data_IF_373221127622
#
_entry.id   IF_373221127622
#
_cell.length_a   1.000
_cell.length_b   1.000
_cell.length_c   1.000
_cell.angle_alpha   90.00
_cell.angle_beta   90.00
_cell.angle_gamma   90.00
#
_symmetry.space_group_name_H-M   'P 1'
#
loop_
_entity.id
_entity.type
_entity.pdbx_description
1 polymer ?
#
# COMPACT_ATOMS: atom_id res chain seq x y z
N UNK A 1 -3.12 28.38 -1.22
CA UNK A 1 -3.07 27.01 -2.46
C UNK A 1 -1.37 27.00 -1.70
N UNK A 2 -1.13 25.34 -1.83
CA UNK A 2 0.27 25.10 -1.78
C UNK A 2 1.04 25.16 -2.79
N UNK A 3 2.33 25.76 -2.45
CA UNK A 3 3.12 25.78 -3.44
C UNK A 3 4.04 24.65 -4.06
N UNK A 4 4.78 25.15 -5.27
CA UNK A 4 5.91 23.72 -5.29
C UNK A 4 7.00 23.35 -3.97
N UNK A 5 7.51 24.73 -3.75
CA UNK A 5 7.98 24.19 -2.59
C UNK A 5 7.65 23.58 -1.28
N UNK A 6 6.78 24.24 -0.88
CA UNK A 6 6.09 23.29 0.06
C UNK A 6 5.84 22.10 -0.04
N UNK A 7 5.20 21.10 -0.93
CA UNK A 7 4.59 20.21 -2.02
C UNK A 7 6.35 19.31 -1.97
N UNK A 8 7.03 20.06 -2.50
CA UNK A 8 8.60 19.23 -2.09
C UNK A 8 9.20 18.98 -0.30
N UNK A 9 8.75 19.63 0.12
CA UNK A 9 9.08 19.35 1.51
C UNK A 9 7.99 18.18 2.17
N UNK A 10 6.74 18.47 2.00
CA UNK A 10 5.64 16.99 2.27
C UNK A 10 6.63 16.13 1.83
N UNK A 11 6.37 15.92 0.46
CA UNK A 11 7.01 14.72 0.11
C UNK A 11 8.60 14.33 0.45
N UNK A 12 9.46 15.17 0.78
CA UNK A 12 10.71 14.48 1.77
C UNK A 12 9.78 14.00 3.39
N UNK A 13 9.45 14.40 3.92
CA UNK A 13 8.98 13.77 4.93
C UNK A 13 7.60 12.59 4.90
N UNK A 14 7.19 12.27 4.02
CA UNK A 14 6.39 11.09 3.49
C UNK A 14 6.96 9.86 2.95
N UNK A 15 7.97 10.56 1.95
CA UNK A 15 8.21 9.54 1.08
C UNK A 15 8.91 8.16 1.47
N UNK A 16 9.53 8.13 2.91
CA UNK A 16 9.75 6.90 3.51
C UNK A 16 8.84 5.90 3.75
N UNK A 17 7.93 6.76 4.51
CA UNK A 17 6.46 6.04 4.66
C UNK A 17 5.56 5.43 3.07
N UNK A 18 5.16 6.16 2.36
CA UNK A 18 4.98 6.03 1.33
C UNK A 18 5.61 4.55 0.69
N UNK A 19 7.32 4.85 0.75
CA UNK A 19 7.78 3.06 0.01
C UNK A 19 7.47 2.04 1.34
N UNK A 20 7.43 2.47 2.51
CA UNK A 20 6.77 1.38 2.75
C UNK A 20 5.77 0.29 2.72
N UNK A 21 5.26 1.73 2.47
CA UNK A 21 3.70 1.02 2.28
C UNK A 21 3.87 0.23 1.18
N UNK A 22 4.05 0.81 0.17
CA UNK A 22 3.98 0.16 -0.88
C UNK A 22 5.23 -1.51 -1.07
N UNK A 23 6.12 -0.87 -0.40
CA UNK A 23 6.83 -2.60 -0.65
C UNK A 23 5.94 -3.64 0.35
N UNK A 24 5.26 -2.97 0.61
CA UNK A 24 4.52 -4.42 2.11
C UNK A 24 3.51 -4.78 1.07
N UNK A 25 2.78 -3.96 0.23
CA UNK A 25 1.69 -3.78 -0.49
C UNK A 25 2.13 -5.13 -1.79
N UNK A 26 3.24 -5.03 -2.50
CA UNK A 26 4.01 -5.69 -3.25
C UNK A 26 4.45 -6.77 -3.19
N UNK A 27 4.20 -7.47 -1.62
CA UNK A 27 4.89 -8.63 -0.78
C UNK A 27 6.46 -8.77 -0.76
N UNK A 28 7.09 -6.94 -0.86
CA UNK A 28 8.62 -7.47 -0.84
C UNK A 28 9.29 -7.19 -1.64
N UNK A 29 8.59 -6.75 -3.22
CA UNK A 29 8.92 -6.65 -4.53
C UNK A 29 9.45 -5.24 -4.55
N UNK A 30 10.33 -4.91 -4.10
CA UNK A 30 11.22 -3.34 -4.39
C UNK A 30 11.03 -2.48 -5.48
N UNK A 31 11.21 -3.46 -6.52
CA UNK A 31 11.12 -2.66 -8.10
C UNK A 31 9.98 -2.26 -8.52
N UNK A 32 8.76 -3.28 -8.13
CA UNK A 32 7.60 -2.62 -8.39
C UNK A 32 7.21 -1.34 -7.64
N UNK A 33 7.52 -1.77 -6.33
CA UNK A 33 6.51 -0.61 -5.50
C UNK A 33 7.47 0.64 -5.63
N UNK A 34 8.69 0.99 -5.96
CA UNK A 34 9.33 1.69 -6.27
C UNK A 34 8.59 2.22 -7.49
N UNK A 35 8.42 2.02 -8.78
CA UNK A 35 8.14 2.36 -10.07
C UNK A 35 6.26 2.78 -9.26
N UNK A 36 5.43 2.08 -8.53
CA UNK A 36 4.14 2.74 -8.27
C UNK A 36 4.33 3.91 -7.00
N UNK A 37 5.49 4.21 -6.45
CA UNK A 37 6.08 5.07 -5.47
C UNK A 37 5.99 6.71 -6.92
N UNK A 38 7.59 5.99 -7.85
CA UNK A 38 7.25 7.23 -8.78
C UNK A 38 5.96 7.73 -9.54
N UNK A 39 4.87 6.75 -9.46
CA UNK A 39 3.90 6.91 -10.53
C UNK A 39 3.07 8.22 -9.54
N UNK A 40 2.56 7.29 -8.18
CA UNK A 40 2.12 7.98 -6.62
C UNK A 40 2.83 9.84 -7.02
N UNK A 41 3.81 9.78 -6.78
CA UNK A 41 4.44 11.46 -6.71
C UNK A 41 4.13 11.92 -7.96
N UNK A 42 4.32 11.31 -9.15
CA UNK A 42 4.06 12.33 -10.56
C UNK A 42 2.43 12.48 -10.34
N UNK A 43 1.86 11.44 -9.59
CA UNK A 43 0.63 12.03 -9.73
C UNK A 43 -0.40 13.16 -9.04
N UNK A 44 0.15 13.27 -7.60
CA UNK A 44 0.18 13.76 -6.89
C UNK A 44 0.76 15.13 -7.25
N UNK A 45 1.75 15.25 -7.62
CA UNK A 45 2.17 16.41 -8.46
C UNK A 45 1.55 17.20 -9.54
N UNK A 46 0.70 16.26 -10.34
CA UNK A 46 0.01 16.75 -10.99
C UNK A 46 -1.63 17.09 -10.69
N UNK A 47 -2.01 16.60 -9.54
CA UNK A 47 -3.29 16.77 -9.18
C UNK A 47 -2.76 18.51 -7.67
N UNK A 48 -2.09 18.63 -7.60
CA UNK A 48 -1.76 19.21 -6.69
C UNK A 48 -2.98 20.76 -6.30
N UNK A 49 -3.21 21.15 -7.40
CA UNK A 49 -4.23 21.84 -7.49
C UNK A 49 -5.90 21.64 -7.10
N UNK A 50 -5.83 20.16 -6.62
CA UNK A 50 -7.08 19.80 -6.15
C UNK A 50 -6.45 19.13 -4.98
N UNK A 51 -5.78 19.93 -4.50
CA UNK A 51 -5.51 19.59 -2.88
C UNK A 51 -6.09 20.25 -2.07
N UNK A 52 -6.72 19.97 -1.05
CA UNK A 52 -7.32 20.49 -0.19
C UNK A 52 -6.48 20.72 1.31
N UNK A 53 -6.08 21.88 1.66
CA UNK A 53 -5.21 22.15 2.94
C UNK A 53 -5.61 22.20 3.92
N UNK A 54 -7.21 21.92 3.84
CA UNK A 54 -7.81 21.27 5.15
C UNK A 54 -7.45 20.00 5.60
N UNK A 55 -7.26 18.87 4.66
CA UNK A 55 -6.90 17.92 5.16
C UNK A 55 -5.76 17.39 4.94
N UNK A 56 -5.33 16.17 5.33
CA UNK A 56 -3.46 15.93 5.78
C UNK A 56 -3.04 15.45 4.47
N UNK A 57 -2.24 15.96 4.37
CA UNK A 57 -1.49 15.93 3.05
C UNK A 57 -1.27 14.38 2.78
N UNK A 58 -0.60 13.97 4.07
CA UNK A 58 -0.07 12.01 4.41
C UNK A 58 -1.52 11.10 3.79
N UNK A 59 -2.89 11.60 3.62
CA UNK A 59 -3.99 10.83 3.55
C UNK A 59 -4.66 10.76 2.21
N UNK A 60 -4.23 12.19 1.74
CA UNK A 60 -4.48 12.52 0.69
C UNK A 60 -3.16 11.71 -0.49
N UNK A 61 -2.19 12.06 0.07
CA UNK A 61 -0.85 10.84 -0.66
C UNK A 61 -1.15 9.75 -0.91
N UNK A 62 -1.76 9.18 0.38
CA UNK A 62 -1.94 7.56 0.19
C UNK A 62 -3.19 7.15 -0.35
N UNK A 63 -4.27 7.97 -0.67
CA UNK A 63 -5.37 7.70 -1.62
C UNK A 63 -4.56 7.82 -3.00
N UNK A 64 -3.51 8.43 -3.35
CA UNK A 64 -3.27 8.89 -4.64
C UNK A 64 -2.39 7.44 -4.83
N UNK A 65 -1.62 6.93 -3.87
CA UNK A 65 -1.02 5.27 -3.91
C UNK A 65 -1.70 4.82 -3.65
N UNK A 66 -2.95 4.49 -3.05
CA UNK A 66 -4.47 3.43 -3.31
C UNK A 66 -4.35 3.50 -4.72
N UNK A 67 -4.77 4.46 -5.65
CA UNK A 67 -5.75 3.95 -6.40
C UNK A 67 -4.45 3.95 -7.87
N UNK A 68 -2.97 3.94 -7.44
CA UNK A 68 -2.00 3.68 -8.31
C UNK A 68 -1.78 2.23 -8.23
N UNK A 69 -1.68 0.95 -7.18
CA UNK A 69 -1.98 0.06 -6.28
C UNK A 69 -2.68 -0.25 -7.17
N UNK A 70 -4.37 -0.03 -6.86
CA UNK A 70 -5.27 -0.91 -7.39
C UNK A 70 -5.48 -0.86 -9.09
N UNK A 71 -5.14 0.41 -9.73
CA UNK A 71 -5.10 -0.03 -11.17
C UNK A 71 -3.87 -0.78 -11.80
N UNK A 72 -3.16 -0.58 -11.25
CA UNK A 72 -1.43 -1.48 -11.74
C UNK A 72 -2.08 -3.28 -10.86
N UNK A 73 -2.62 -3.35 -10.25
CA UNK A 73 -2.98 -4.65 -9.87
C UNK A 73 -4.02 -5.09 -10.85
N UNK A 74 -5.21 -3.97 -11.62
CA UNK A 74 -6.08 -4.91 -12.67
C UNK A 74 -5.20 -5.38 -13.64
N UNK A 75 -4.44 -4.26 -14.08
CA UNK A 75 -3.54 -4.69 -15.10
C UNK A 75 -2.99 -5.98 -15.52
N UNK A 76 -1.96 -6.19 -14.01
CA UNK A 76 -2.33 -7.46 -13.77
C UNK A 76 -2.38 -8.72 -13.79
N UNK A 77 -3.80 -8.87 -13.23
CA UNK A 77 -4.62 -9.27 -13.26
C UNK A 77 -5.03 -9.83 -14.64
N UNK A 78 -5.61 -8.52 -15.31
CA UNK A 78 -6.02 -8.74 -16.83
C UNK A 78 -4.90 -9.81 -17.90
N UNK A 79 -3.70 -9.74 -17.62
CA UNK A 79 -2.51 -10.20 -18.56
C UNK A 79 -2.32 -11.44 -18.01
N UNK A 80 -2.22 -11.95 -16.43
CA UNK A 80 -1.56 -12.67 -15.81
C UNK A 80 -2.74 -13.78 -16.34
N UNK A 81 -2.21 -14.93 -16.95
CA UNK A 81 -2.67 -16.38 -17.10
C UNK A 81 -2.01 -17.20 -16.58
N UNK A 82 -0.86 -16.84 -15.60
CA UNK A 82 0.27 -17.38 -14.75
C UNK A 82 0.03 -16.41 -13.56
N UNK A 83 0.06 -17.58 -12.52
CA UNK A 83 0.26 -17.08 -10.93
C UNK A 83 1.74 -16.83 -10.82
N UNK A 84 2.34 -15.64 -11.93
CA UNK A 84 3.95 -15.44 -11.53
C UNK A 84 4.29 -14.36 -10.88
N UNK A 85 2.92 -13.38 -10.79
CA UNK A 85 3.30 -12.09 -10.26
C UNK A 85 3.57 -12.32 -8.95
N UNK A 86 2.64 -13.20 -7.79
CA UNK A 86 3.27 -13.76 -6.79
C UNK A 86 4.26 -13.97 -6.17
N UNK A 87 4.57 -15.19 -7.32
CA UNK A 87 6.53 -16.01 -6.60
C UNK A 87 7.07 -14.69 -7.69
N UNK A 88 6.92 -14.00 -8.04
CA UNK A 88 7.55 -12.86 -8.81
C UNK A 88 8.44 -11.77 -7.12
N UNK A 89 7.07 -11.34 -6.80
CA UNK A 89 7.38 -10.47 -5.58
C UNK A 89 8.03 -11.23 -4.91
N UNK A 90 7.93 -12.35 -4.37
CA UNK A 90 8.37 -13.36 -3.55
C UNK A 90 9.98 -13.71 -3.69
N UNK A 91 10.51 -13.56 -5.13
CA UNK A 91 12.00 -13.74 -5.14
C UNK A 91 12.66 -12.52 -5.23
N UNK A 92 11.97 -11.60 -5.19
CA UNK A 92 12.97 -10.25 -5.85
C UNK A 92 13.46 -10.16 -4.25
N UNK A 93 12.31 -10.09 -3.44
CA UNK A 93 12.48 -9.76 -1.84
C UNK A 93 13.67 -10.68 -1.65
N UNK A 94 13.77 -12.10 -2.13
CA UNK A 94 14.49 -12.77 -1.47
C UNK A 94 16.11 -12.62 -1.67
N UNK A 95 16.61 -11.43 -2.13
CA UNK A 95 17.73 -11.23 -2.56
C UNK A 95 18.65 -10.06 -1.88
N UNK A 96 17.82 -10.01 -0.41
CA UNK A 96 18.59 -9.07 0.45
C UNK A 96 18.32 -9.77 1.85
N UNK A 97 19.29 -9.49 2.49
CA UNK A 97 19.52 -10.18 3.98
C UNK A 97 18.09 -9.51 4.65
N UNK A 98 17.19 -8.40 4.90
CA UNK A 98 15.84 -8.10 5.47
C UNK A 98 14.68 -8.74 4.61
N UNK A 99 14.84 -9.18 3.77
CA UNK A 99 13.69 -9.92 2.70
C UNK A 99 13.81 -11.05 3.43
N UNK A 100 14.86 -11.58 3.56
CA UNK A 100 14.48 -13.02 4.53
C UNK A 100 13.92 -13.16 6.01
N UNK A 101 14.22 -12.23 6.31
CA UNK A 101 13.54 -12.08 7.94
C UNK A 101 12.31 -12.15 7.64
N UNK A 102 11.76 -11.39 6.37
CA UNK A 102 10.39 -10.57 6.35
C UNK A 102 9.60 -12.22 6.03
N UNK A 103 10.19 -12.70 5.40
CA UNK A 103 9.43 -13.85 4.70
C UNK A 103 8.30 -14.23 4.76
N UNK A 104 8.31 -15.04 6.03
CA UNK A 104 7.10 -15.67 6.55
C UNK A 104 5.56 -14.25 6.62
N UNK A 105 6.07 -13.09 6.80
CA UNK A 105 5.31 -12.28 6.96
C UNK A 105 4.62 -11.83 5.24
N UNK A 106 5.30 -11.45 4.34
CA UNK A 106 5.17 -11.30 3.02
C UNK A 106 4.59 -12.41 1.98
N UNK A 107 4.57 -13.59 3.01
CA UNK A 107 3.60 -14.98 2.70
C UNK A 107 2.61 -14.75 2.73
N UNK A 108 2.03 -14.13 4.06
CA UNK A 108 0.90 -14.31 4.94
C UNK A 108 0.34 -12.91 3.99
N UNK A 109 0.84 -12.05 4.25
CA UNK A 109 0.51 -10.91 3.12
C UNK A 109 -0.25 -11.05 1.95
N UNK A 110 0.25 -11.41 0.95
CA UNK A 110 0.00 -12.28 -0.28
C UNK A 110 -0.86 -13.11 -0.20
N UNK A 111 -1.29 -13.39 0.86
CA UNK A 111 -2.41 -14.45 0.98
C UNK A 111 -3.73 -14.10 1.37
N UNK A 112 -4.03 -12.56 1.72
CA UNK A 112 -4.84 -11.83 1.54
C UNK A 112 -5.21 -11.30 0.43
N UNK A 113 -6.70 -10.60 0.51
CA UNK A 113 -7.05 -10.52 -0.82
C UNK A 113 -6.67 -9.11 -0.87
N UNK A 114 -6.57 -8.12 -1.85
CA UNK A 114 -5.89 -6.89 -1.95
C UNK A 114 -6.40 -6.24 -1.21
N UNK A 115 -8.28 -5.84 -1.15
CA UNK A 115 -8.46 -4.96 -0.13
C UNK A 115 -8.22 -5.53 1.29
N UNK A 116 -8.50 -5.96 1.83
CA UNK A 116 -7.81 -6.48 3.14
C UNK A 116 -6.16 -6.58 3.83
N UNK A 117 -5.32 -6.68 2.59
CA UNK A 117 -4.15 -6.27 2.73
C UNK A 117 -3.96 -4.90 2.51
N UNK A 118 -4.51 -4.11 1.54
CA UNK A 118 -4.29 -2.28 2.12
C UNK A 118 -4.92 -2.19 3.47
N UNK A 119 -5.97 -2.37 3.51
CA UNK A 119 -6.83 -2.10 4.87
C UNK A 119 -5.85 -2.25 6.39
N UNK A 120 -5.37 -3.32 6.20
CA UNK A 120 -4.24 -4.29 7.19
C UNK A 120 -2.95 -3.33 7.49
N UNK A 121 -2.40 -3.26 6.48
CA UNK A 121 -1.51 -2.18 6.55
C UNK A 121 -1.43 -0.51 6.61
N UNK A 122 -2.86 -0.06 6.34
CA UNK A 122 -2.69 1.37 6.66
C UNK A 122 -3.23 1.48 7.94
N UNK A 123 -3.59 0.23 8.41
CA UNK A 123 -4.63 0.44 9.84
C UNK A 123 -2.85 0.25 11.00
N UNK A 124 -2.46 -0.88 10.72
CA UNK A 124 -0.85 -1.47 11.51
C UNK A 124 0.34 -0.93 11.13
N UNK A 125 0.62 -0.26 9.73
CA UNK A 125 1.87 -0.06 9.41
C UNK A 125 1.78 1.58 9.92
N UNK A 126 0.45 2.16 9.03
CA UNK A 126 0.57 3.13 8.92
C UNK A 126 0.13 4.61 9.55
N UNK A 127 -0.61 3.75 10.64
CA UNK A 127 -1.38 4.12 12.22
C UNK A 127 -3.01 4.61 11.73
N UNK A 128 -3.52 4.55 10.54
CA UNK A 128 -4.52 5.16 10.53
C UNK A 128 -6.07 4.50 10.81
N UNK A 129 -6.57 5.46 11.63
CA UNK A 129 -7.91 5.01 12.03
C UNK A 129 -9.10 4.42 11.02
N UNK A 130 -9.91 3.39 11.07
CA UNK A 130 -11.10 3.15 10.75
C UNK A 130 -11.84 3.82 9.57
N UNK A 131 -12.01 5.80 10.32
CA UNK A 131 -12.84 6.54 9.10
C UNK A 131 -11.85 7.04 8.44
N UNK A 132 -10.87 7.62 8.83
CA UNK A 132 -9.42 7.59 7.52
C UNK A 132 -9.15 6.56 6.93
N UNK A 133 -9.06 5.40 6.89
CA UNK A 133 -8.47 4.31 5.65
C UNK A 133 -10.35 3.89 4.53
N UNK A 134 -11.06 4.55 5.52
CA UNK A 134 -12.71 4.14 4.41
C UNK A 134 -12.90 5.87 3.32
N UNK A 135 -12.23 6.75 4.14
CA UNK A 135 -11.73 7.76 3.30
C UNK A 135 -10.84 7.91 2.13
N UNK A 136 -9.91 6.78 2.85
CA UNK A 136 -8.46 6.98 1.44
C UNK A 136 -8.73 5.74 0.49
N UNK A 137 -9.70 4.23 0.66
CA UNK A 137 -10.06 3.80 -0.13
C UNK A 137 -11.25 3.28 -0.92
N UNK A 138 -12.03 4.58 -0.40
CA UNK A 138 -13.63 4.74 -0.48
C UNK A 138 -14.21 3.43 -0.36
N UNK A 139 -14.24 3.35 0.59
CA UNK A 139 -15.10 2.22 1.32
C UNK A 139 -16.02 2.90 2.45
N UNK A 140 -17.31 1.84 3.34
CA UNK A 140 -17.47 2.28 4.53
C UNK A 140 -16.88 2.12 5.56
N UNK A 141 -17.39 2.62 6.32
CA UNK A 141 -16.67 2.44 8.42
C UNK A 141 -16.53 0.80 8.23
N UNK A 142 -18.09 0.46 7.82
CA UNK A 142 -18.26 -0.84 8.36
C UNK A 142 -17.52 -2.03 7.44
N UNK A 143 -17.39 -1.65 6.30
CA UNK A 143 -16.70 -2.40 5.47
C UNK A 143 -15.10 -2.70 5.55
N UNK A 144 -14.18 -1.64 6.00
CA UNK A 144 -13.49 -1.29 6.31
C UNK A 144 -13.01 -2.14 8.09
N UNK A 145 -13.90 -2.09 8.94
CA UNK A 145 -13.75 -2.84 10.00
C UNK A 145 -14.05 -4.34 10.21
N UNK A 146 -15.16 -4.87 9.18
CA UNK A 146 -14.55 -6.35 8.38
C UNK A 146 -13.62 -6.70 7.64
N UNK A 147 -12.98 -5.61 6.92
CA UNK A 147 -11.44 -6.30 6.62
C UNK A 147 -10.69 -6.05 7.36
N UNK A 148 -10.64 -5.61 8.41
CA UNK A 148 -9.26 -5.21 9.84
C UNK A 148 -10.09 -6.84 10.59
N UNK A 149 -10.96 -7.20 10.30
CA UNK A 149 -10.84 -8.52 11.53
C UNK A 149 -11.01 -9.31 10.78
N UNK A 150 -10.95 -9.53 8.97
CA UNK A 150 -11.06 -10.75 8.63
C UNK A 150 -9.21 -10.97 7.99
N UNK A 151 -8.74 -9.67 8.14
CA UNK A 151 -6.85 -10.07 7.93
C UNK A 151 -6.70 -10.25 9.31
N UNK A 152 -7.17 -10.06 10.79
CA UNK A 152 -6.47 -10.32 11.69
C UNK A 152 -6.55 -11.71 12.01
N UNK A 153 -7.98 -12.21 11.64
CA UNK A 153 -7.88 -13.83 11.47
C UNK A 153 -7.41 -14.46 10.77
N UNK A 154 -7.02 -13.84 9.63
CA UNK A 154 -6.07 -15.02 8.65
C UNK A 154 -4.87 -14.58 8.57
N UNK A 155 -3.91 -13.60 9.24
CA UNK A 155 -2.79 -13.46 9.80
C UNK A 155 -2.45 -14.49 10.98
N UNK A 156 -3.29 -14.71 11.85
CA UNK A 156 -2.83 -15.04 13.04
C UNK A 156 -2.91 -16.71 12.62
N UNK A 157 -3.60 -17.11 11.65
CA UNK A 157 -3.66 -18.71 11.21
C UNK A 157 -2.60 -18.98 10.60
N UNK A 158 -1.89 -18.34 9.43
CA UNK A 158 -0.76 -18.33 8.80
C UNK A 158 0.62 -18.12 9.60
N UNK A 159 0.29 -17.31 10.22
CA UNK A 159 1.90 -16.95 11.34
C UNK A 159 1.96 -17.68 12.60
N UNK A 160 0.75 -18.50 12.98
CA UNK A 160 1.01 -19.33 14.16
C UNK A 160 1.30 -20.90 13.81
N UNK A 161 1.25 -21.11 12.12
CA UNK A 161 1.41 -22.26 11.84
C UNK A 161 3.02 -22.71 11.65
N UNK A 162 3.96 -21.22 12.17
CA UNK A 162 5.48 -21.71 11.80
C UNK A 162 6.38 -22.04 13.45
#
# INVERSE_FOLDING_TARGET
MMTRDQFVRQISQEQAALRRFLTALCCGNSTTADDMAQDTLLKAYMQLSQYDERKRFASWLMKIAYHVFIDNWRKLKSHAEEPIASAKFIQDAQQTDNAFRYQALYLALESLSEKVRITILLHYMQGYQVKEIAEITDATESAVKKQLSRGREELKKRLKDE
#
